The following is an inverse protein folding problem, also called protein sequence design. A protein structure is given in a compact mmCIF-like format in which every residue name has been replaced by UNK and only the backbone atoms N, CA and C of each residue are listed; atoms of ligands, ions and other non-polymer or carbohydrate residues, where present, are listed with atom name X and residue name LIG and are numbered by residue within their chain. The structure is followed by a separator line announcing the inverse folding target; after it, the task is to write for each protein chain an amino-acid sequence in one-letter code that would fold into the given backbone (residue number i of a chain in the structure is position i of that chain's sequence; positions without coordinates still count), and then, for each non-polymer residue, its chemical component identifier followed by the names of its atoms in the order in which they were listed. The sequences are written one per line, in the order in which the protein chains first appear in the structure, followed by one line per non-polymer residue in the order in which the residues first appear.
data_IF_018914077809
#
_entry.id   IF_018914077809
#
_cell.length_a   1.000
_cell.length_b   1.000
_cell.length_c   1.000
_cell.angle_alpha   90.00
_cell.angle_beta   90.00
_cell.angle_gamma   90.00
#
_symmetry.space_group_name_H-M   'P 1'
#
loop_
_entity.id
_entity.type
_entity.pdbx_description
1 polymer ?
#
# COMPACT_ATOMS: atom_id res chain seq x y z
N UNK A 1 -26.09 0.46 -13.69
CA UNK A 1 -25.79 0.65 -12.89
C UNK A 1 -24.17 -0.27 -12.77
N UNK A 2 -24.56 -1.88 -12.59
CA UNK A 2 -23.46 -2.73 -12.68
C UNK A 2 -22.55 -2.73 -13.52
N UNK A 3 -23.03 -2.86 -15.17
CA UNK A 3 -22.41 -2.68 -16.16
C UNK A 3 -21.32 -1.40 -15.98
N UNK A 4 -21.76 -0.05 -15.25
CA UNK A 4 -20.88 1.30 -15.93
C UNK A 4 -20.12 1.06 -14.06
N UNK A 5 -20.14 0.26 -13.60
CA UNK A 5 -19.01 -0.06 -12.43
C UNK A 5 -18.13 -1.02 -12.94
N UNK A 6 -18.21 -2.37 -13.04
CA UNK A 6 -17.72 -3.14 -14.21
C UNK A 6 -16.66 -2.33 -15.48
N UNK A 7 -17.53 -1.79 -16.00
CA UNK A 7 -16.75 -0.81 -17.01
C UNK A 7 -15.11 0.07 -16.28
N UNK A 8 -15.94 0.86 -15.60
CA UNK A 8 -14.82 1.49 -14.42
C UNK A 8 -14.02 0.71 -13.54
N UNK A 9 -14.08 0.15 -13.35
CA UNK A 9 -13.12 -1.50 -12.23
C UNK A 9 -11.88 -1.47 -13.59
N UNK A 10 -12.52 -2.33 -14.82
CA UNK A 10 -11.78 -2.81 -16.01
C UNK A 10 -11.04 -1.85 -16.42
N UNK A 11 -11.21 -0.40 -16.50
CA UNK A 11 -10.25 0.78 -16.62
C UNK A 11 -9.30 1.41 -15.79
N UNK A 12 -9.71 1.01 -14.93
CA UNK A 12 -8.74 1.50 -13.32
C UNK A 12 -7.60 0.45 -13.68
N UNK A 13 -7.83 -1.47 -13.99
CA UNK A 13 -6.99 -2.55 -14.03
C UNK A 13 -5.99 -2.42 -15.03
N UNK A 14 -6.31 -1.39 -16.31
CA UNK A 14 -6.17 -1.48 -17.62
C UNK A 14 -5.13 -0.34 -17.30
N UNK A 15 -5.11 0.52 -17.27
CA UNK A 15 -4.80 1.79 -17.00
C UNK A 15 -3.27 1.04 -15.86
N UNK A 16 -3.79 0.97 -14.58
CA UNK A 16 -2.88 0.48 -13.48
C UNK A 16 -1.30 -0.80 -14.85
N UNK A 17 -2.56 -1.59 -15.41
CA UNK A 17 -1.06 -2.36 -16.04
C UNK A 17 -0.53 -1.53 -17.25
N UNK A 18 -0.70 -1.16 -17.56
CA UNK A 18 -0.50 0.11 -18.63
C UNK A 18 1.20 1.00 -18.43
N UNK A 19 0.84 1.27 -16.68
CA UNK A 19 1.74 2.22 -16.52
C UNK A 19 2.68 1.46 -15.59
N UNK A 20 2.40 -0.17 -15.02
CA UNK A 20 3.24 -0.92 -14.60
C UNK A 20 4.14 -1.36 -16.27
N UNK A 21 3.49 -1.49 -16.67
CA UNK A 21 4.77 -2.03 -18.09
C UNK A 21 5.17 -1.12 -18.74
N UNK A 22 5.80 0.31 -18.75
CA UNK A 22 5.68 1.39 -19.02
C UNK A 22 6.99 1.46 -18.13
N UNK A 23 6.44 1.47 -16.48
CA UNK A 23 7.81 1.74 -15.68
C UNK A 23 8.93 0.88 -15.74
N UNK A 24 8.93 -0.38 -16.19
CA UNK A 24 9.77 -1.57 -16.08
C UNK A 24 10.52 -0.96 -17.40
N UNK A 25 10.06 -0.97 -18.47
CA UNK A 25 10.49 -0.88 -19.68
C UNK A 25 11.65 0.60 -19.79
N UNK A 26 10.80 1.41 -18.86
CA UNK A 26 12.15 2.95 -18.61
C UNK A 26 12.85 2.28 -17.80
N UNK A 27 13.09 1.25 -16.75
CA UNK A 27 14.14 1.14 -15.66
C UNK A 27 15.06 0.27 -16.49
N UNK A 28 14.62 -0.55 -17.58
CA UNK A 28 15.84 -1.80 -18.60
C UNK A 28 16.22 -0.79 -19.57
N UNK A 29 16.32 0.59 -19.64
CA UNK A 29 16.93 2.35 -20.42
C UNK A 29 17.99 2.30 -19.81
N UNK A 30 17.86 3.09 -18.98
CA UNK A 30 18.83 3.26 -18.20
C UNK A 30 19.42 2.66 -17.27
N UNK A 31 20.93 2.77 -17.99
CA UNK A 31 22.07 1.83 -16.96
C UNK A 31 22.54 2.41 -15.89
N UNK A 32 21.30 2.37 -14.93
CA UNK A 32 21.75 2.80 -13.75
C UNK A 32 23.04 2.09 -12.35
N UNK A 33 23.77 3.20 -12.39
CA UNK A 33 24.75 2.59 -11.00
C UNK A 33 24.01 1.71 -9.88
N UNK A 34 24.80 0.80 -9.92
CA UNK A 34 24.89 -0.42 -8.64
C UNK A 34 24.00 0.18 -7.83
N UNK A 35 24.42 1.19 -6.77
CA UNK A 35 23.69 1.93 -5.67
C UNK A 35 22.18 2.41 -6.28
N UNK A 36 21.96 2.95 -7.44
CA UNK A 36 20.41 3.79 -7.58
C UNK A 36 19.91 2.43 -8.13
N UNK A 37 19.72 1.42 -8.78
CA UNK A 37 19.28 -0.21 -8.83
C UNK A 37 18.95 -0.67 -7.90
N UNK A 38 19.90 -0.60 -6.56
CA UNK A 38 19.24 -0.93 -5.13
C UNK A 38 18.47 -0.43 -4.58
N UNK A 39 18.41 1.06 -4.41
CA UNK A 39 17.35 2.06 -4.08
C UNK A 39 16.11 1.98 -4.68
N UNK A 40 16.26 2.13 -6.18
CA UNK A 40 15.10 1.91 -7.14
C UNK A 40 14.17 0.26 -6.44
N UNK A 41 15.21 -0.78 -6.43
CA UNK A 41 14.59 -1.96 -6.27
C UNK A 41 13.93 -1.90 -4.98
N UNK A 42 13.99 -1.06 -3.74
CA UNK A 42 13.59 -0.92 -2.18
C UNK A 42 12.39 -0.52 -2.44
N UNK A 43 12.64 0.94 -3.17
CA UNK A 43 11.11 1.59 -3.32
C UNK A 43 10.39 0.80 -4.44
N UNK A 44 10.58 0.28 -4.90
CA UNK A 44 9.16 -0.90 -6.16
C UNK A 44 8.74 -1.77 -5.32
N UNK A 45 9.73 -2.65 -4.53
CA UNK A 45 8.52 -3.10 -3.17
C UNK A 45 8.12 -2.59 -2.44
N UNK A 46 8.41 -1.35 -1.97
CA UNK A 46 7.96 -0.77 -1.33
C UNK A 46 6.43 -0.28 -1.83
N UNK A 47 6.25 0.06 -3.17
CA UNK A 47 5.10 0.99 -3.79
C UNK A 47 4.27 -0.56 -4.37
N UNK A 48 5.29 -1.65 -4.30
CA UNK A 48 4.14 -2.87 -4.47
C UNK A 48 3.83 -3.58 -3.64
N UNK A 49 4.01 -3.57 -2.51
CA UNK A 49 3.25 -3.98 -0.88
C UNK A 49 2.36 -2.98 -0.64
N UNK A 50 2.74 -1.87 -0.48
CA UNK A 50 1.46 -0.63 -0.57
C UNK A 50 0.26 -0.66 -1.67
N UNK A 51 0.93 -0.99 -2.57
CA UNK A 51 -0.16 -1.20 -3.66
C UNK A 51 -0.83 -2.83 -3.71
N UNK A 52 -0.61 -3.55 -2.98
CA UNK A 52 -1.54 -4.75 -2.95
C UNK A 52 -2.30 -4.44 -1.22
N UNK A 53 -2.25 -3.91 -0.39
CA UNK A 53 -3.04 -3.77 0.35
C UNK A 53 -4.47 -3.12 0.48
N UNK A 54 -4.52 -1.78 -0.63
CA UNK A 54 -5.57 -1.58 -1.21
C UNK A 54 -6.60 -2.33 -1.71
N UNK A 55 -5.96 -3.21 -2.30
CA UNK A 55 -6.58 -4.11 -3.41
C UNK A 55 -7.38 -5.13 -2.57
N UNK A 56 -6.89 -5.20 -1.38
CA UNK A 56 -7.31 -6.50 -0.21
C UNK A 56 -8.11 -5.91 1.19
N UNK A 57 -8.25 -4.79 1.29
CA UNK A 57 -8.56 -3.66 2.01
C UNK A 57 -9.81 -2.90 1.49
N UNK A 58 -9.42 -2.62 0.39
CA UNK A 58 -10.80 -1.47 -0.64
C UNK A 58 -11.60 -2.01 -1.41
N UNK A 59 -10.81 -3.11 -2.46
CA UNK A 59 -11.62 -3.50 -3.13
C UNK A 59 -12.58 -4.74 -3.04
N UNK A 60 -12.42 -5.82 -2.11
CA UNK A 60 -13.09 -6.90 -1.43
C UNK A 60 -14.39 -5.70 -0.60
N UNK A 61 -14.15 -5.00 0.34
CA UNK A 61 -14.73 -4.64 1.07
C UNK A 61 -15.83 -3.98 -0.24
N UNK A 62 -15.72 -3.03 -0.96
CA UNK A 62 -16.59 -2.21 -1.86
C UNK A 62 -17.08 -3.31 -3.05
N UNK A 63 -16.72 -4.36 -3.39
CA UNK A 63 -17.68 -5.23 -4.08
C UNK A 63 -18.62 -6.03 -3.28
N UNK A 64 -18.18 -6.49 -2.23
CA UNK A 64 -19.58 -6.79 -0.79
C UNK A 64 -20.61 -5.81 -0.04
N UNK A 65 -19.67 -4.60 -0.25
CA UNK A 65 -20.75 -3.14 -0.55
C UNK A 65 -21.79 -3.12 -1.22
N UNK A 66 -21.38 -3.20 -2.83
CA UNK A 66 -22.00 -3.12 -3.84
C UNK A 66 -23.34 -4.08 -4.01
N UNK A 67 -22.13 -5.82 -3.66
CA UNK A 67 -23.51 -6.65 -3.80
C UNK A 67 -24.62 -6.28 -2.55
N UNK A 68 -24.53 -6.32 -1.83
CA UNK A 68 -25.46 -5.53 -0.78
C UNK A 68 -26.44 -4.93 -0.97
N UNK A 69 -25.98 -3.69 -1.79
CA UNK A 69 -26.91 -2.95 -2.30
C UNK A 69 -27.54 -3.37 -3.33
N UNK A 70 -27.43 -4.44 -4.45
CA UNK A 70 -27.92 -4.94 -5.34
C UNK A 70 -29.35 -6.00 -4.93
N UNK A 71 -29.07 -6.65 -3.63
CA UNK A 71 -29.78 -7.29 -3.21
C UNK A 71 -30.38 -6.67 -2.12
N UNK A 72 -30.70 -5.36 -1.62
CA UNK A 72 -31.78 -4.75 -0.86
C UNK A 72 -30.94 -4.97 0.46
N UNK A 73 -29.91 -5.25 0.61
CA UNK A 73 -29.13 -5.67 2.13
C UNK A 73 -28.80 -4.52 2.67
N UNK A 74 -29.62 -4.58 3.96
CA UNK A 74 -29.13 -3.43 4.86
C UNK A 74 -27.66 -2.98 4.76
N UNK A 75 -26.75 -2.35 4.59
CA UNK A 75 -24.88 -2.36 4.49
C UNK A 75 -24.64 -2.17 6.11
N UNK A 76 -25.41 -0.85 6.95
CA UNK A 76 -24.82 -0.59 8.03
C UNK A 76 -24.16 -1.02 8.51
N UNK A 77 -24.24 -2.40 8.99
CA UNK A 77 -23.19 -2.89 9.82
C UNK A 77 -21.62 -3.25 9.23
N UNK A 78 -22.14 -3.87 7.86
CA UNK A 78 -20.70 -3.83 7.05
C UNK A 78 -20.32 -2.75 6.63
N UNK A 79 -21.18 -1.93 6.10
CA UNK A 79 -20.66 -0.18 5.79
C UNK A 79 -19.31 0.30 6.67
N UNK A 80 -19.81 0.16 8.13
CA UNK A 80 -19.15 0.29 9.12
C UNK A 80 -17.94 -0.47 9.16
N UNK A 81 -17.98 -1.56 9.78
CA UNK A 81 -16.81 -2.39 9.39
C UNK A 81 -15.60 -2.47 8.28
N UNK A 82 -16.25 -1.72 6.96
CA UNK A 82 -15.14 -1.55 5.97
C UNK A 82 -14.62 -0.24 6.37
N UNK A 83 -15.64 0.92 6.69
CA UNK A 83 -14.81 2.35 6.73
C UNK A 83 -13.89 2.08 7.88
N UNK A 84 -13.61 0.93 8.87
CA UNK A 84 -12.79 0.96 10.63
C UNK A 84 -11.53 0.56 9.05
N UNK A 85 -11.89 -0.75 7.81
CA UNK A 85 -10.91 -1.05 7.68
C UNK A 85 -10.33 -0.73 6.68
N UNK A 86 -11.13 1.18 5.91
CA UNK A 86 -10.22 1.46 5.03
C UNK A 86 -9.40 2.53 6.06
N UNK A 87 -9.57 2.70 7.17
CA UNK A 87 -9.05 3.89 8.28
C UNK A 87 -7.97 3.43 8.76
N UNK A 88 -7.73 1.69 8.60
CA UNK A 88 -6.22 1.06 8.40
C UNK A 88 -5.51 1.41 7.64
N UNK A 89 -5.52 1.88 6.27
CA UNK A 89 -4.51 1.46 5.50
C UNK A 89 -3.25 2.85 5.59
N UNK A 90 -3.46 3.84 6.13
CA UNK A 90 -2.54 4.84 6.21
C UNK A 90 -1.24 4.10 7.44
N UNK A 91 -2.04 3.71 8.45
CA UNK A 91 -0.99 2.64 9.16
C UNK A 91 -0.74 1.74 8.51
N UNK A 92 -1.41 0.65 7.92
CA UNK A 92 -0.51 -0.51 7.12
C UNK A 92 0.72 0.32 6.37
N UNK A 93 0.32 1.28 5.28
CA UNK A 93 1.18 2.16 4.54
C UNK A 93 2.59 2.69 5.11
N UNK A 94 2.30 3.23 6.26
CA UNK A 94 3.58 3.44 7.01
C UNK A 94 4.61 2.19 7.64
N UNK A 95 3.39 1.23 8.98
CA UNK A 95 4.44 -0.12 8.57
C UNK A 95 4.95 -0.89 7.94
N UNK A 96 4.33 -0.77 6.97
CA UNK A 96 5.19 -1.43 5.53
C UNK A 96 6.20 -0.63 5.15
N UNK A 97 5.81 0.38 4.90
CA UNK A 97 7.40 1.67 4.69
C UNK A 97 8.08 1.44 5.87
N UNK A 98 8.30 1.29 7.12
CA UNK A 98 9.13 0.89 8.15
C UNK A 98 9.78 -0.43 7.91
N UNK A 99 8.85 -1.40 7.68
CA UNK A 99 9.52 -2.87 7.70
C UNK A 99 10.51 -3.14 6.32
N UNK A 100 10.02 -1.99 5.10
CA UNK A 100 10.80 -2.50 3.58
C UNK A 100 11.69 -1.53 4.05
N UNK A 101 11.90 -0.32 3.95
CA UNK A 101 13.23 0.24 4.16
C UNK A 101 13.86 0.15 4.81
N UNK A 102 15.23 -0.77 4.74
CA UNK A 102 16.54 -1.11 5.20
C UNK A 102 16.96 0.22 6.38
N UNK A 103 17.07 1.60 4.99
CA UNK A 103 17.46 2.62 5.86
C UNK A 103 16.86 3.20 7.11
N UNK A 104 15.40 2.78 6.87
CA UNK A 104 14.43 3.31 8.10
C UNK A 104 14.64 2.86 9.42
N UNK A 105 14.62 1.40 9.01
CA UNK A 105 15.18 -0.18 10.30
C UNK A 105 16.79 0.71 11.09
N UNK A 106 17.32 0.83 10.14
CA UNK A 106 18.70 1.09 10.91
C UNK A 106 18.31 2.70 11.64
N UNK A 107 18.16 3.60 11.24
CA UNK A 107 17.85 4.90 12.00
C UNK A 107 16.98 4.61 13.05
N UNK A 108 15.77 3.95 12.54
CA UNK A 108 14.98 3.63 14.08
C UNK A 108 15.47 3.05 15.20
N UNK A 109 16.19 1.72 15.26
CA UNK A 109 17.10 1.65 15.66
C UNK A 109 18.19 2.12 16.10
N UNK A 110 18.78 2.87 15.88
CA UNK A 110 19.82 4.31 15.96
C UNK A 110 19.43 5.15 17.18
N UNK A 111 18.05 5.18 16.66
CA UNK A 111 17.27 6.21 17.64
C UNK A 111 16.66 5.89 18.45
N UNK A 112 15.90 4.03 19.30
CA UNK A 112 15.69 3.81 19.91
C UNK A 112 16.61 3.45 20.97
N UNK A 113 17.65 2.92 20.83
CA UNK A 113 19.60 2.88 20.93
C UNK A 113 19.96 4.50 21.88
N UNK A 114 19.37 5.71 21.74
CA UNK A 114 19.72 6.74 22.04
C UNK A 114 18.59 7.34 22.76
N UNK A 115 17.78 6.88 22.72
CA UNK A 115 16.58 7.03 24.05
C UNK A 115 16.73 6.17 25.08
N UNK A 116 17.21 4.72 24.54
CA UNK A 116 17.58 3.72 25.85
C UNK A 116 18.70 4.44 26.48
N UNK A 117 19.81 4.71 26.32
CA UNK A 117 20.93 5.43 26.82
C UNK A 117 20.23 6.90 27.64
N UNK A 118 19.82 7.61 26.99
CA UNK A 118 19.81 8.96 27.76
C UNK A 118 18.68 8.40 28.85
N UNK A 119 17.80 7.72 28.92
CA UNK A 119 16.94 6.73 29.84
C UNK A 119 18.17 6.43 30.94
N UNK A 120 18.79 5.50 30.66
CA UNK A 120 19.60 4.54 31.71
C UNK A 120 20.72 5.92 32.07
N UNK A 121 21.16 6.88 31.94
CA UNK A 121 22.07 7.88 31.82
C UNK A 121 21.11 8.54 33.45
N UNK A 122 19.69 8.82 33.57
CA UNK A 122 18.86 9.33 34.78
C UNK A 122 18.22 8.71 35.87
N UNK A 123 18.64 7.31 34.90
CA UNK A 123 18.61 6.68 36.62
C UNK A 123 19.29 5.96 36.92
#
# INVERSE_FOLDING_TARGET
MLTYLANCVAGCYLLSLYWARRTVKLMGLHGQSMVMSKIHRQVALALLAQAILPIFVSVGPNAVLISAIVFEMDPGVLAMMMFNFIALIPLLNSLSTILIFRAFRQTLTQALQRVAKEISSVI
#
